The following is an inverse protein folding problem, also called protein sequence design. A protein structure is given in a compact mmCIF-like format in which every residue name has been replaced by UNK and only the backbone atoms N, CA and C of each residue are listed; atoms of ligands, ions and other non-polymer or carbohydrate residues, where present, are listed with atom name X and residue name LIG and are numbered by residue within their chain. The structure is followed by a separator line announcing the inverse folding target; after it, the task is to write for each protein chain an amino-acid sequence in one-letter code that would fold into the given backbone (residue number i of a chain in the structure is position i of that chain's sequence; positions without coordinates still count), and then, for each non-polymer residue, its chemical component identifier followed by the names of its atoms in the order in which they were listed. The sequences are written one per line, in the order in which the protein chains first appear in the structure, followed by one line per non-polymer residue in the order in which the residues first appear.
data_IF_223935143604
#
_entry.id   IF_223935143604
#
_cell.length_a   1.000
_cell.length_b   1.000
_cell.length_c   1.000
_cell.angle_alpha   90.00
_cell.angle_beta   90.00
_cell.angle_gamma   90.00
#
_symmetry.space_group_name_H-M   'P 1'
#
loop_
_entity.id
_entity.type
_entity.pdbx_description
1 polymer ?
#
# COMPACT_ATOMS: atom_id res chain seq x y z
N UNK A 1 5.27 20.53 -6.64
CA UNK A 1 5.80 19.59 -7.02
C UNK A 1 4.81 18.61 -6.37
N UNK A 2 3.31 18.44 -6.40
CA UNK A 2 2.51 17.51 -5.19
C UNK A 2 2.92 15.75 -5.70
N UNK A 3 4.46 14.78 -5.56
CA UNK A 3 4.40 13.83 -6.36
C UNK A 3 3.57 13.12 -5.66
N UNK A 4 3.51 11.72 -6.45
CA UNK A 4 2.20 10.65 -6.68
C UNK A 4 1.76 10.32 -5.36
N UNK A 5 0.15 10.52 -4.81
CA UNK A 5 0.00 9.67 -3.99
C UNK A 5 0.21 8.71 -3.36
N UNK A 6 0.35 8.52 -1.75
CA UNK A 6 0.47 6.74 -1.50
C UNK A 6 -0.01 5.56 -2.19
N UNK A 7 -1.16 5.99 -2.10
CA UNK A 7 -1.83 4.88 -2.96
C UNK A 7 -1.34 4.22 -4.77
N UNK A 8 -0.95 5.79 -4.77
CA UNK A 8 -0.57 5.92 -6.28
C UNK A 8 1.26 5.26 -6.32
N UNK A 9 1.84 5.70 -5.60
CA UNK A 9 2.63 5.02 -5.89
C UNK A 9 2.84 3.25 -5.01
N UNK A 10 2.52 2.92 -4.37
CA UNK A 10 2.08 1.67 -4.08
C UNK A 10 1.42 0.81 -5.43
N UNK A 11 0.55 1.31 -6.43
CA UNK A 11 0.07 0.89 -7.38
C UNK A 11 1.12 0.46 -8.55
N UNK A 12 1.82 1.84 -8.54
CA UNK A 12 3.20 2.00 -9.74
C UNK A 12 4.22 0.62 -9.50
N UNK A 13 4.62 0.84 -8.25
CA UNK A 13 5.69 0.09 -8.16
C UNK A 13 5.15 -1.63 -8.32
N UNK A 14 4.08 -2.04 -7.44
CA UNK A 14 3.16 -3.29 -8.00
C UNK A 14 3.28 -3.36 -9.51
N UNK A 15 2.74 -2.85 -10.22
CA UNK A 15 3.04 -2.74 -11.74
C UNK A 15 4.07 -3.00 -12.09
N UNK A 16 5.68 -2.33 -11.92
CA UNK A 16 6.68 -2.26 -12.11
C UNK A 16 7.34 -3.63 -11.58
N UNK A 17 6.89 -4.19 -10.73
CA UNK A 17 7.35 -5.65 -9.78
C UNK A 17 6.60 -6.74 -11.05
N UNK A 18 5.86 -6.52 -11.77
CA UNK A 18 4.99 -7.10 -12.97
C UNK A 18 3.50 -7.95 -12.20
N UNK A 19 3.71 -7.67 -10.82
CA UNK A 19 2.20 -8.35 -9.48
C UNK A 19 1.15 -7.70 -10.46
N UNK A 20 0.06 -8.83 -10.26
CA UNK A 20 -1.63 -8.43 -9.84
C UNK A 20 -1.30 -8.44 -8.54
N UNK A 21 -2.97 -7.61 -8.48
CA UNK A 21 -3.32 -7.74 -7.17
C UNK A 21 -3.29 -8.71 -6.25
N UNK A 22 -3.85 -9.81 -7.10
CA UNK A 22 -3.76 -11.02 -6.52
C UNK A 22 -3.13 -12.13 -6.03
N UNK A 23 -1.66 -11.42 -6.55
CA UNK A 23 -0.12 -12.13 -5.98
C UNK A 23 0.04 -11.24 -4.88
N UNK A 24 -0.13 -9.66 -4.97
CA UNK A 24 0.01 -9.13 -4.06
C UNK A 24 -0.63 -9.41 -2.81
N UNK A 25 -1.91 -9.56 -2.89
CA UNK A 25 -3.07 -10.20 -1.73
C UNK A 25 -2.36 -11.89 -1.48
N UNK A 26 -1.98 -12.57 -1.84
CA UNK A 26 -1.68 -13.73 -1.65
C UNK A 26 -0.52 -13.63 -1.16
N UNK A 27 0.75 -12.86 -1.52
CA UNK A 27 2.03 -13.11 -0.69
C UNK A 27 1.75 -12.32 1.23
N UNK A 28 1.07 -11.01 1.12
CA UNK A 28 0.39 -10.19 1.78
C UNK A 28 -0.14 -10.98 2.96
N UNK A 29 -1.27 -11.84 2.42
CA UNK A 29 -2.15 -12.14 3.02
C UNK A 29 -3.51 -11.17 3.61
N UNK A 30 -3.46 -9.94 2.58
CA UNK A 30 -4.48 -8.81 3.06
C UNK A 30 -5.68 -8.94 1.71
N UNK A 31 -6.30 -9.43 1.74
CA UNK A 31 -7.58 -9.10 0.99
C UNK A 31 -7.24 -8.21 -0.28
N UNK A 32 -7.57 -8.62 -1.26
CA UNK A 32 -7.92 -8.21 -2.64
C UNK A 32 -8.95 -6.86 -2.71
N UNK A 33 -9.88 -6.73 -2.29
CA UNK A 33 -10.68 -5.09 -1.91
C UNK A 33 -9.80 -4.18 -1.38
N UNK A 34 -9.31 -4.58 -0.04
CA UNK A 34 -8.16 -3.87 0.79
C UNK A 34 -7.05 -3.12 -0.06
N UNK A 35 -6.51 -4.69 -0.43
CA UNK A 35 -4.92 -4.09 -1.39
C UNK A 35 -5.84 -2.75 -2.62
N UNK A 36 -6.63 -3.14 -3.05
CA UNK A 36 -7.28 -1.84 -4.37
C UNK A 36 -7.76 -0.87 -3.42
N UNK A 37 -8.23 -0.76 -1.66
CA UNK A 37 -8.68 0.05 -1.59
C UNK A 37 -7.42 1.17 -0.97
N UNK A 38 -6.05 0.56 -0.55
CA UNK A 38 -4.85 1.32 -0.34
C UNK A 38 -4.33 2.01 -1.68
N UNK A 39 -4.54 1.01 -2.37
CA UNK A 39 -4.12 1.61 -4.20
C UNK A 39 -4.86 2.90 -4.61
N UNK A 40 -5.91 3.28 -3.84
CA UNK A 40 -6.91 4.04 -4.34
C UNK A 40 -6.83 5.20 -3.03
N UNK A 41 -5.73 5.20 -1.89
CA UNK A 41 -5.86 5.85 -0.74
C UNK A 41 -6.73 5.95 -0.09
N UNK A 42 -7.98 4.58 -0.03
CA UNK A 42 -9.34 4.41 1.18
C UNK A 42 -8.47 3.89 1.95
N UNK A 43 -8.37 4.17 2.99
CA UNK A 43 -7.76 3.15 4.21
C UNK A 43 -8.18 3.30 5.34
N UNK A 44 -10.12 3.74 4.58
CA UNK A 44 -11.42 3.59 5.69
C UNK A 44 -11.57 1.95 6.17
N UNK A 45 -11.25 1.39 5.30
CA UNK A 45 -11.54 -0.28 5.41
C UNK A 45 -10.37 -1.28 6.27
N UNK A 46 -9.28 -0.22 6.57
CA UNK A 46 -8.29 -1.07 7.55
C UNK A 46 -8.20 -1.32 8.90
N UNK A 47 -9.73 -0.32 9.53
CA UNK A 47 -9.88 -1.13 11.11
C UNK A 47 -9.08 0.19 11.68
N UNK A 48 -8.63 1.11 11.64
CA UNK A 48 -7.60 2.33 12.52
C UNK A 48 -5.87 2.13 11.82
N UNK A 49 -5.72 3.45 12.24
CA UNK A 49 -4.31 3.73 11.68
C UNK A 49 -3.45 2.82 12.62
N UNK A 50 -3.58 1.82 13.28
CA UNK A 50 -2.51 1.07 13.24
C UNK A 50 -2.39 -0.31 12.24
N UNK A 51 -3.35 -0.57 11.49
CA UNK A 51 -3.82 -1.62 10.65
C UNK A 51 -3.56 -1.15 9.45
N UNK A 52 -3.57 0.07 9.41
CA UNK A 52 -3.50 0.96 7.90
C UNK A 52 -2.41 0.78 7.85
N UNK A 53 -1.28 1.25 8.52
CA UNK A 53 0.47 1.52 8.91
C UNK A 53 1.29 -0.16 8.91
N UNK A 54 0.43 -1.55 9.68
CA UNK A 54 0.93 -2.75 9.32
C UNK A 54 0.56 -2.52 7.68
N UNK A 55 -0.08 -2.69 6.86
CA UNK A 55 -0.91 -3.01 5.61
C UNK A 55 0.12 -2.86 5.17
N UNK A 56 0.01 -0.77 5.18
CA UNK A 56 1.30 -0.38 4.36
C UNK A 56 3.08 -1.22 4.43
N UNK A 57 3.18 -1.30 5.67
CA UNK A 57 4.37 -1.82 5.59
C UNK A 57 4.51 -3.01 4.88
N UNK A 58 3.47 -4.12 4.73
CA UNK A 58 3.52 -5.33 4.31
C UNK A 58 3.88 -5.24 2.60
N UNK A 59 2.77 -4.08 2.21
CA UNK A 59 2.55 -3.64 0.81
C UNK A 59 3.74 -3.11 0.15
N UNK A 60 4.43 -2.02 0.89
CA UNK A 60 5.67 -1.26 0.48
C UNK A 60 6.95 -2.85 0.37
N UNK A 61 7.06 -3.69 1.33
CA UNK A 61 8.28 -4.39 1.28
C UNK A 61 8.07 -5.38 0.04
N UNK A 62 6.73 -6.02 0.03
CA UNK A 62 6.49 -7.14 -1.40
C UNK A 62 6.50 -6.52 -2.47
N UNK A 63 6.42 -5.41 -2.50
CA UNK A 63 6.41 -4.35 -4.03
C UNK A 63 7.91 -3.92 -4.26
N UNK A 64 8.64 -4.16 -2.89
CA UNK A 64 10.38 -3.70 -2.90
C UNK A 64 10.51 -2.17 -2.98
N UNK A 65 9.48 -1.42 -2.40
CA UNK A 65 9.58 -0.32 -1.75
C UNK A 65 10.05 -0.21 -0.20
N UNK A 66 10.76 0.95 0.13
CA UNK A 66 10.92 1.00 1.71
C UNK A 66 9.85 1.72 2.23
N UNK A 67 9.21 0.86 3.27
CA UNK A 67 8.26 1.16 3.90
C UNK A 67 8.39 2.62 4.36
N UNK A 68 9.32 3.22 5.43
CA UNK A 68 9.48 4.26 6.06
C UNK A 68 9.12 5.48 6.10
N UNK A 69 9.54 6.00 4.42
CA UNK A 69 8.85 7.09 3.55
C UNK A 69 7.28 7.09 3.18
N UNK A 70 7.26 5.87 3.04
CA UNK A 70 5.33 5.79 2.87
C UNK A 70 4.55 6.03 4.09
N UNK A 71 5.08 5.76 5.42
CA UNK A 71 4.85 5.58 6.69
C UNK A 71 4.77 6.95 7.41
N UNK A 72 5.87 7.36 6.79
CA UNK A 72 5.86 9.24 6.72
C UNK A 72 4.82 10.27 6.77
N UNK A 73 4.63 9.56 5.36
CA UNK A 73 3.87 10.73 4.41
C UNK A 73 2.44 9.92 5.17
N UNK A 74 2.08 9.06 5.41
CA UNK A 74 0.76 8.00 5.60
C UNK A 74 0.25 9.13 7.41
N UNK A 75 1.80 9.54 8.00
CA UNK A 75 1.06 9.73 9.56
C UNK A 75 0.71 11.52 8.99
N UNK A 76 1.68 12.40 7.95
CA UNK A 76 1.56 13.70 7.77
C UNK A 76 0.38 13.80 7.33
N UNK A 77 -0.95 12.99 6.74
CA UNK A 77 -2.10 13.45 6.05
C UNK A 77 -2.71 13.33 7.56
#
# INVERSE_FOLDING_TARGET
DDGPSLGETLRRARAKAGLRVEDLSASTRIRVPLVQAIENDDFSQCGGTVYARGHLRALARAVGLDPEPLLARYDAE
#
